data_IF_750466123583
#
_entry.id   IF_750466123583
#
_cell.length_a   1.000
_cell.length_b   1.000
_cell.length_c   1.000
_cell.angle_alpha   90.00
_cell.angle_beta   90.00
_cell.angle_gamma   90.00
#
_symmetry.space_group_name_H-M   'P 1'
#
loop_
_entity.id
_entity.type
_entity.pdbx_description
1 polymer ?
#
# COMPACT_ATOMS: atom_id res chain seq x y z
N UNK A 1 12.94 -3.80 -16.35
CA UNK A 1 11.42 -3.87 -14.90
C UNK A 1 10.42 -5.24 -16.17
N UNK A 2 10.25 -5.72 -15.66
CA UNK A 2 8.82 -6.69 -16.11
C UNK A 2 7.77 -6.46 -16.55
N UNK A 3 7.15 -5.15 -16.10
CA UNK A 3 5.96 -4.80 -15.80
C UNK A 3 4.68 -5.68 -15.83
N UNK A 4 5.18 -7.11 -14.64
CA UNK A 4 4.21 -8.24 -13.90
C UNK A 4 3.76 -7.73 -12.64
N UNK A 5 4.26 -6.79 -11.99
CA UNK A 5 3.91 -6.39 -10.50
C UNK A 5 2.34 -6.48 -10.13
N UNK A 6 2.14 -5.45 -10.62
CA UNK A 6 0.43 -5.57 -10.16
C UNK A 6 -0.35 -6.65 -10.66
N UNK A 7 0.27 -7.16 -11.96
CA UNK A 7 -0.58 -8.47 -12.38
C UNK A 7 -1.10 -9.86 -11.59
N UNK A 8 0.31 -9.85 -11.46
CA UNK A 8 0.62 -11.12 -10.07
C UNK A 8 -0.16 -10.37 -9.11
N UNK A 9 -0.24 -9.79 -8.40
CA UNK A 9 -0.70 -9.06 -7.52
C UNK A 9 -2.25 -9.30 -7.14
N UNK A 10 -3.34 -9.24 -8.85
CA UNK A 10 -4.63 -9.07 -9.27
C UNK A 10 -4.78 -11.04 -9.60
N UNK A 11 -3.55 -11.46 -10.13
CA UNK A 11 -4.08 -13.13 -9.88
C UNK A 11 -3.65 -13.45 -8.72
N UNK A 12 -2.90 -13.27 -8.09
CA UNK A 12 -2.75 -14.07 -6.59
C UNK A 12 -4.17 -13.18 -5.65
N UNK A 13 -5.00 -12.70 -5.55
CA UNK A 13 -6.07 -12.22 -4.99
C UNK A 13 -7.34 -12.45 -5.35
N UNK A 14 -7.88 -12.94 -4.35
CA UNK A 14 -9.67 -13.02 -4.54
C UNK A 14 -10.42 -11.88 -4.81
N UNK A 15 -10.09 -10.77 -4.52
CA UNK A 15 -10.79 -9.63 -4.76
C UNK A 15 -9.41 -8.80 -5.42
N UNK A 16 -9.68 -7.69 -6.10
CA UNK A 16 -8.68 -5.97 -5.86
C UNK A 16 -9.91 -5.64 -6.40
N UNK A 17 -9.50 -3.91 -6.10
CA UNK A 17 -10.33 -2.54 -6.48
C UNK A 17 -9.63 -1.56 -6.44
N UNK A 18 -9.61 -1.06 -7.88
CA UNK A 18 -8.79 0.11 -7.82
C UNK A 18 -9.34 1.36 -8.52
N UNK A 19 -9.14 1.93 -7.85
CA UNK A 19 -8.92 3.65 -7.96
C UNK A 19 -8.31 4.50 -8.41
N UNK A 20 -8.75 5.52 -9.19
CA UNK A 20 -7.51 6.20 -10.22
C UNK A 20 -8.49 7.93 -9.98
N UNK A 21 -7.75 8.82 -9.36
CA UNK A 21 -8.08 10.19 -9.65
C UNK A 21 -7.40 10.78 -10.96
N UNK A 22 -7.74 10.86 -12.26
CA UNK A 22 -6.77 11.94 -13.22
C UNK A 22 -8.43 12.21 -14.10
N UNK A 23 -7.52 13.03 -14.83
CA UNK A 23 -8.09 13.84 -16.22
C UNK A 23 -9.68 14.35 -15.46
N UNK A 24 -9.56 15.27 -14.13
CA UNK A 24 -10.35 15.72 -13.78
C UNK A 24 -11.35 14.85 -13.26
N UNK A 25 -11.55 13.61 -12.85
CA UNK A 25 -12.53 12.63 -12.64
C UNK A 25 -11.82 11.23 -11.88
N UNK A 26 -12.78 10.79 -10.93
CA UNK A 26 -12.31 9.77 -9.80
C UNK A 26 -13.08 8.66 -10.95
N UNK A 27 -12.08 7.22 -11.08
CA UNK A 27 -12.12 6.12 -11.93
C UNK A 27 -12.63 4.56 -10.88
N UNK A 28 -12.87 3.75 -11.13
CA UNK A 28 -12.98 2.55 -10.55
C UNK A 28 -13.06 1.88 -11.02
N UNK A 29 -12.48 0.16 -11.24
CA UNK A 29 -12.71 -1.09 -11.14
C UNK A 29 -12.51 -2.42 -10.04
N UNK A 30 -13.71 -2.93 -9.81
CA UNK A 30 -13.46 -4.11 -9.64
C UNK A 30 -12.85 -5.50 -10.17
N UNK A 31 -12.50 -6.33 -9.10
CA UNK A 31 -11.92 -7.58 -9.70
C UNK A 31 -11.61 -8.95 -9.25
N UNK A 32 -12.03 -9.88 -9.93
CA UNK A 32 -12.78 -11.09 -9.03
C UNK A 32 -11.42 -11.93 -9.19
N UNK A 33 -10.60 -12.83 -8.94
CA UNK A 33 -9.49 -13.90 -9.42
C UNK A 33 -8.63 -13.59 -10.46
N UNK A 34 -8.60 -12.19 -10.77
CA UNK A 34 -7.56 -11.49 -11.78
C UNK A 34 -8.72 -11.05 -12.73
N UNK A 35 -9.57 -11.48 -12.88
CA UNK A 35 -10.72 -10.92 -13.83
C UNK A 35 -11.47 -9.81 -13.42
N UNK A 36 -11.93 -8.57 -14.59
CA UNK A 36 -12.46 -7.32 -14.23
C UNK A 36 -13.90 -8.41 -14.20
N UNK A 37 -14.89 -7.25 -13.36
CA UNK A 37 -16.24 -7.44 -12.97
C UNK A 37 -16.94 -6.39 -13.84
N UNK A 38 -16.54 -5.45 -13.66
CA UNK A 38 -16.89 -4.44 -15.09
C UNK A 38 -16.03 -3.83 -16.03
N UNK A 39 -16.65 -2.93 -16.56
CA UNK A 39 -15.67 -2.16 -17.68
C UNK A 39 -15.49 -1.03 -16.57
N UNK A 40 -14.20 -0.04 -16.79
CA UNK A 40 -13.94 1.11 -16.03
C UNK A 40 -14.60 2.35 -15.78
N UNK A 41 -15.67 2.17 -14.77
CA UNK A 41 -16.17 3.25 -14.27
C UNK A 41 -16.10 4.95 -14.08
N UNK A 42 -15.93 6.06 -14.85
CA UNK A 42 -15.94 7.15 -14.18
C UNK A 42 -16.90 7.75 -13.30
N UNK A 43 -16.55 8.13 -12.44
CA UNK A 43 -17.71 8.57 -11.23
C UNK A 43 -17.63 10.23 -11.32
N UNK A 44 -17.38 11.07 -9.98
CA UNK A 44 -17.26 12.03 -9.48
C UNK A 44 -16.13 12.99 -10.42
N UNK A 45 -16.62 14.39 -10.34
CA UNK A 45 -15.24 15.22 -10.88
C UNK A 45 -14.78 15.37 -9.55
N UNK A 46 -12.99 15.56 -9.87
CA UNK A 46 -12.17 15.66 -8.97
C UNK A 46 -10.83 16.39 -9.49
N UNK A 47 -10.45 17.46 -8.05
CA UNK A 47 -9.52 18.35 -8.79
C UNK A 47 -7.58 17.49 -7.32
N UNK A 48 -8.06 16.21 -7.61
CA UNK A 48 -7.33 15.12 -6.81
C UNK A 48 -6.16 14.26 -8.00
N UNK A 49 -5.45 14.03 -7.91
CA UNK A 49 -4.53 12.74 -8.43
C UNK A 49 -4.28 12.00 -7.55
N UNK A 50 -4.25 10.61 -7.77
CA UNK A 50 -3.91 9.84 -7.34
C UNK A 50 -4.51 8.49 -7.68
N UNK A 51 -3.73 6.79 -7.00
CA UNK A 51 -4.11 5.65 -7.62
C UNK A 51 -4.07 4.84 -6.11
N UNK A 52 -5.24 4.50 -5.46
CA UNK A 52 -5.52 3.48 -4.73
C UNK A 52 -5.91 1.79 -5.26
N UNK A 53 -5.05 1.33 -4.45
CA UNK A 53 -5.05 -0.17 -5.00
C UNK A 53 -5.47 -1.08 -3.84
N UNK A 54 -6.57 -1.67 -3.45
CA UNK A 54 -6.67 -2.10 -2.45
C UNK A 54 -7.39 -4.03 -2.89
N UNK A 55 -6.54 -4.51 -2.54
CA UNK A 55 -6.40 -6.24 -2.49
C UNK A 55 -6.81 -7.42 -1.25
N UNK A 56 -6.90 -8.26 -1.53
CA UNK A 56 -7.65 -9.21 -0.78
C UNK A 56 -6.37 -10.67 -1.12
N UNK A 57 -5.77 -11.34 -0.41
CA UNK A 57 -4.72 -12.14 -0.42
C UNK A 57 -5.69 -13.26 -0.62
N UNK A 58 -5.85 -14.47 -1.41
CA UNK A 58 -6.40 -15.47 -2.26
C UNK A 58 -6.01 -16.17 -0.58
N UNK A 59 -7.35 -17.18 0.11
CA UNK A 59 -6.23 -18.33 0.87
C UNK A 59 -6.53 -19.35 0.28
N UNK A 60 -6.74 -19.83 -0.81
CA UNK A 60 -6.74 -20.95 -1.55
C UNK A 60 -5.08 -20.94 -2.01
N UNK A 61 -4.48 -19.74 -2.23
CA UNK A 61 -3.41 -19.90 -2.66
C UNK A 61 -1.85 -19.34 -1.63
N UNK A 62 -2.54 -18.82 -0.37
CA UNK A 62 -1.66 -18.48 0.62
C UNK A 62 -1.94 -19.08 1.73
N UNK A 63 -1.22 -19.73 2.72
CA UNK A 63 -1.05 -20.38 3.74
C UNK A 63 -1.91 -19.72 4.62
N UNK A 64 -1.44 -18.10 4.88
CA UNK A 64 -1.64 -16.99 5.87
C UNK A 64 -1.82 -15.64 5.24
N UNK A 65 -3.07 -15.24 5.19
CA UNK A 65 -3.42 -14.00 4.75
C UNK A 65 -3.28 -12.57 5.08
N UNK A 66 -2.83 -13.23 6.93
CA UNK A 66 -2.57 -12.05 7.87
C UNK A 66 -1.70 -11.46 7.73
N UNK A 67 -1.27 -9.72 7.41
CA UNK A 67 -0.03 -8.87 7.48
C UNK A 67 0.57 -8.45 8.70
N UNK A 68 1.96 -8.72 8.70
CA UNK A 68 2.64 -8.50 9.54
C UNK A 68 3.25 -6.97 10.15
N UNK A 69 2.62 -6.20 10.54
CA UNK A 69 3.02 -4.92 10.63
C UNK A 69 4.25 -4.63 10.72
N UNK A 70 4.99 -5.42 11.63
CA UNK A 70 6.86 -5.09 11.75
C UNK A 70 7.46 -5.58 10.30
N UNK A 71 6.94 -6.59 9.78
CA UNK A 71 7.82 -6.72 8.10
C UNK A 71 7.80 -5.59 7.38
N UNK A 72 6.28 -4.93 7.20
CA UNK A 72 5.93 -3.54 6.52
C UNK A 72 6.36 -2.53 6.86
N UNK A 73 6.40 -2.20 8.11
CA UNK A 73 7.00 -1.16 8.87
C UNK A 73 8.50 -1.04 8.50
N UNK A 74 9.26 -1.97 8.91
CA UNK A 74 10.54 -2.03 7.97
C UNK A 74 11.02 -2.13 7.22
N UNK A 75 9.98 -2.65 5.78
CA UNK A 75 10.30 -2.53 4.67
C UNK A 75 9.50 -0.98 3.82
N UNK A 76 8.62 -0.31 4.54
CA UNK A 76 8.58 1.20 4.44
C UNK A 76 9.42 1.83 4.78
N UNK A 77 9.95 2.04 5.88
CA UNK A 77 11.06 2.43 6.52
C UNK A 77 12.22 2.45 5.81
N UNK A 78 12.62 1.45 5.42
CA UNK A 78 13.57 1.37 4.30
C UNK A 78 13.54 2.45 2.87
N UNK A 79 12.46 1.91 2.26
CA UNK A 79 11.96 2.58 0.93
C UNK A 79 11.90 4.63 1.04
N UNK A 80 11.74 5.12 2.60
CA UNK A 80 11.64 6.29 2.90
C UNK A 80 13.28 6.84 2.75
N UNK A 81 14.13 5.73 3.38
CA UNK A 81 15.17 6.52 3.55
C UNK A 81 15.87 6.65 2.10
N UNK A 82 15.34 5.24 0.71
CA UNK A 82 15.85 5.00 -0.63
C UNK A 82 15.03 6.53 -1.23
N UNK A 83 14.40 6.56 -0.68
CA UNK A 83 13.52 8.05 -1.54
C UNK A 83 13.43 9.21 -0.60
N UNK A 84 14.74 10.12 -1.03
CA UNK A 84 14.86 11.68 -0.08
C UNK A 84 12.67 12.17 -0.23
N UNK A 85 12.70 12.52 0.33
CA UNK A 85 11.82 13.29 0.42
C UNK A 85 10.35 12.46 0.45
N UNK A 86 10.20 11.57 0.30
CA UNK A 86 8.91 10.64 0.19
C UNK A 86 8.43 10.40 1.62
N UNK A 87 7.08 10.61 2.41
CA UNK A 87 6.60 9.91 2.66
C UNK A 87 5.93 9.14 3.21
N UNK A 88 6.49 7.95 3.79
CA UNK A 88 5.18 6.83 3.39
C UNK A 88 5.10 6.98 5.32
N UNK A 89 3.28 6.58 4.86
CA UNK A 89 2.68 6.62 6.54
C UNK A 89 2.25 4.78 6.21
N UNK A 90 1.71 4.51 7.25
CA UNK A 90 1.17 3.12 7.38
C UNK A 90 0.43 2.76 8.72
N UNK A 91 -0.72 2.45 8.66
CA UNK A 91 -1.96 2.15 9.96
C UNK A 91 -2.07 0.70 9.37
N UNK A 92 -2.23 0.27 10.76
CA UNK A 92 -2.99 -0.63 11.41
C UNK A 92 -4.36 -0.70 11.56
N UNK A 93 -5.34 -0.84 10.81
CA UNK A 93 -6.84 -0.61 11.29
C UNK A 93 -7.53 -1.45 11.65
N UNK A 94 -6.97 -3.05 12.38
CA UNK A 94 -7.54 -3.98 13.08
C UNK A 94 -7.51 -3.56 14.24
N UNK A 95 -8.73 -3.83 15.36
CA UNK A 95 -9.57 -3.52 16.28
C UNK A 95 -8.67 -3.84 17.68
N UNK A 96 -7.69 -4.84 17.23
CA UNK A 96 -7.09 -5.38 18.48
C UNK A 96 -5.04 -4.94 18.11
N UNK A 97 -4.97 -4.16 17.47
CA UNK A 97 -3.69 -3.56 17.05
C UNK A 97 -3.81 -1.99 17.32
N UNK A 98 -3.68 -1.94 18.71
CA UNK A 98 -3.48 -0.32 19.20
C UNK A 98 -2.50 0.25 19.90
N UNK A 99 -1.79 0.85 19.60
CA UNK A 99 -1.29 1.58 21.08
C UNK A 99 -1.48 1.62 22.46
N UNK A 100 -0.51 2.03 23.32
CA UNK A 100 -1.20 2.10 24.42
C UNK A 100 -1.84 2.81 24.95
N UNK A 101 -2.27 4.13 24.37
CA UNK A 101 -3.20 5.08 24.31
C UNK A 101 -4.52 4.40 23.75
N UNK A 102 -4.43 3.21 23.01
CA UNK A 102 -6.17 2.53 22.42
C UNK A 102 -6.10 3.57 21.08
N UNK A 103 -5.22 3.80 20.27
CA UNK A 103 -5.61 4.41 18.78
C UNK A 103 -5.04 3.71 17.92
N UNK A 104 -5.49 3.53 16.65
CA UNK A 104 -4.91 2.92 15.62
C UNK A 104 -3.68 2.54 15.54
N UNK A 105 -2.65 2.02 15.87
CA UNK A 105 -1.42 1.91 15.62
C UNK A 105 -0.75 2.22 14.17
N UNK A 106 0.01 3.02 14.58
CA UNK A 106 0.27 3.75 13.12
C UNK A 106 1.84 4.49 13.14
N UNK A 107 2.60 4.59 11.82
CA UNK A 107 3.82 5.30 11.74
C UNK A 107 4.12 5.64 10.11
N UNK A 108 4.47 6.94 10.81
CA UNK A 108 5.30 7.94 9.64
C UNK A 108 6.54 8.00 9.21
N UNK A 109 7.36 7.82 8.01
CA UNK A 109 8.39 8.07 8.03
C UNK A 109 8.90 9.04 7.07
N UNK A 110 9.88 9.95 7.17
CA UNK A 110 10.35 10.81 5.65
C UNK A 110 11.33 11.50 6.28
N UNK A 111 12.21 11.16 5.54
CA UNK A 111 13.55 11.58 5.36
C UNK A 111 14.43 12.26 4.84
N UNK A 112 15.10 13.67 5.16
CA UNK A 112 15.51 14.47 3.76
C UNK A 112 17.12 13.94 3.64
N UNK A 113 17.91 13.65 4.18
CA UNK A 113 19.33 12.95 4.23
C UNK A 113 19.21 11.69 3.50
N UNK A 114 18.14 11.09 3.25
CA UNK A 114 18.23 9.45 2.26
C UNK A 114 19.19 8.62 2.98
N UNK A 115 19.80 8.37 1.89
CA UNK A 115 20.56 6.96 2.51
C UNK A 115 21.81 7.45 3.56
N UNK A 116 22.23 8.51 4.16
CA UNK A 116 23.03 8.99 4.90
C UNK A 116 22.54 8.74 5.85
N UNK A 117 21.32 9.20 6.15
CA UNK A 117 20.47 8.67 7.36
C UNK A 117 20.45 7.62 7.32
N UNK A 118 20.03 6.55 6.66
CA UNK A 118 19.81 4.72 6.77
C UNK A 118 21.25 4.38 7.20
N UNK A 119 22.29 4.55 6.88
CA UNK A 119 23.52 4.17 7.35
C UNK A 119 23.73 4.63 8.96
N UNK A 120 23.34 5.71 9.39
CA UNK A 120 23.01 6.51 10.63
C UNK A 120 21.67 5.32 11.50
N UNK A 121 21.30 5.42 10.54
CA UNK A 121 20.16 4.38 11.75
C UNK A 121 20.57 2.87 11.26
N UNK A 122 21.57 2.20 10.90
CA UNK A 122 22.04 0.91 11.18
C UNK A 122 23.50 0.36 11.98
N UNK A 123 23.49 1.95 11.89
CA UNK A 123 25.06 2.04 13.07
C UNK A 123 24.34 2.16 14.29
N UNK A 124 23.41 2.98 14.63
CA UNK A 124 22.75 2.93 15.81
C UNK A 124 22.47 1.70 16.74
N UNK A 125 22.27 0.70 15.99
CA UNK A 125 21.77 -0.52 16.63
C UNK A 125 23.40 -1.21 17.39
#
# INVERSE_FOLDING_TARGET
LHGVGVSVVNALSQRLAVEIECDGYRWTQDYKLGVPTAPLKRNEATDETGTTVTFWADPEVFESTEYSFETLSRRFQEMAFLNKGLTIELTDERPEHVDEDGNQLSVRYHYEGGISDFVRYLNSR
#
